data_IF_182243494813
#
_entry.id   IF_182243494813
#
_cell.length_a   1.000
_cell.length_b   1.000
_cell.length_c   1.000
_cell.angle_alpha   90.00
_cell.angle_beta   90.00
_cell.angle_gamma   90.00
#
_symmetry.space_group_name_H-M   'P 1'
#
loop_
_entity.id
_entity.type
_entity.pdbx_description
1 polymer ?
#
# COMPACT_ATOMS: atom_id res chain seq x y z
N UNK A 1 -44.04 2.65 72.43
CA UNK A 1 -44.53 1.08 71.96
C UNK A 1 -44.66 1.60 70.42
N UNK A 2 -43.85 1.54 69.50
CA UNK A 2 -43.92 2.08 67.92
C UNK A 2 -42.49 2.12 67.52
N UNK A 3 -43.01 0.85 66.87
CA UNK A 3 -41.96 0.08 65.33
C UNK A 3 -41.72 1.04 64.48
N UNK A 4 -40.88 1.77 64.28
CA UNK A 4 -40.82 2.07 62.48
C UNK A 4 -40.00 1.21 61.41
N UNK A 5 -40.97 0.62 60.81
CA UNK A 5 -40.82 0.00 59.49
C UNK A 5 -39.81 0.77 58.50
N UNK A 6 -38.68 0.55 58.33
CA UNK A 6 -37.60 1.25 57.30
C UNK A 6 -37.79 0.23 55.96
N UNK A 7 -38.38 1.00 55.08
CA UNK A 7 -38.67 0.39 53.82
C UNK A 7 -37.37 0.78 52.70
N UNK A 8 -36.91 -0.11 52.24
CA UNK A 8 -35.62 -0.05 51.39
C UNK A 8 -36.26 0.22 49.52
N UNK A 9 -36.04 1.18 49.35
CA UNK A 9 -36.37 1.76 48.41
C UNK A 9 -35.31 1.14 46.92
N UNK A 10 -35.77 0.31 46.19
CA UNK A 10 -34.15 -0.44 45.25
C UNK A 10 -34.56 0.65 44.14
N UNK A 11 -33.95 1.72 43.93
CA UNK A 11 -34.11 2.44 42.98
C UNK A 11 -32.92 1.86 41.55
N UNK A 12 -33.80 1.52 41.03
CA UNK A 12 -33.41 0.47 39.07
C UNK A 12 -33.03 1.75 38.52
N UNK A 13 -31.92 2.16 38.59
CA UNK A 13 -31.18 2.89 37.10
C UNK A 13 -31.42 2.02 35.91
N UNK A 14 -32.18 2.41 35.02
CA UNK A 14 -32.50 2.14 33.51
C UNK A 14 -31.56 2.84 33.16
N UNK A 15 -30.34 2.52 32.20
CA UNK A 15 -29.15 3.05 31.71
C UNK A 15 -30.02 2.85 30.44
N UNK A 16 -30.38 3.87 29.48
CA UNK A 16 -30.76 4.22 28.07
C UNK A 16 -30.09 4.34 27.06
N UNK A 17 -28.74 3.71 26.92
CA UNK A 17 -27.96 3.53 25.88
C UNK A 17 -29.06 4.23 24.39
N UNK A 18 -29.12 5.37 24.38
CA UNK A 18 -29.31 5.91 22.77
C UNK A 18 -27.96 5.81 22.26
N UNK A 19 -28.41 4.40 21.73
CA UNK A 19 -27.29 4.99 20.25
C UNK A 19 -27.55 5.54 19.05
N UNK A 20 -27.06 6.23 19.20
CA UNK A 20 -26.60 7.58 18.14
C UNK A 20 -26.23 6.96 17.06
N UNK A 21 -27.23 5.60 16.13
CA UNK A 21 -26.84 5.69 14.80
C UNK A 21 -26.62 6.96 13.97
N UNK A 22 -25.25 7.17 13.42
CA UNK A 22 -24.78 8.25 12.54
C UNK A 22 -25.68 7.52 11.59
N UNK A 23 -26.76 8.12 11.32
CA UNK A 23 -27.07 8.11 9.59
C UNK A 23 -26.36 8.51 8.85
N UNK A 24 -25.40 7.99 7.91
CA UNK A 24 -24.49 8.15 6.94
C UNK A 24 -25.51 8.57 5.43
N UNK A 25 -25.27 10.34 5.51
CA UNK A 25 -26.42 10.27 4.57
C UNK A 25 -26.03 10.27 2.97
N UNK A 26 -26.42 9.56 3.06
CA UNK A 26 -25.83 9.06 1.51
C UNK A 26 -26.24 10.10 0.81
N UNK A 27 -24.98 10.32 0.52
CA UNK A 27 -25.43 11.83 -0.87
C UNK A 27 -25.48 11.16 -2.03
N UNK A 28 -26.35 11.62 -2.94
CA UNK A 28 -26.37 11.51 -4.19
C UNK A 28 -25.25 11.15 -5.03
N UNK A 29 -24.97 9.97 -5.47
CA UNK A 29 -24.07 10.00 -6.37
C UNK A 29 -24.54 9.64 -8.03
N UNK A 30 -24.43 11.27 -8.53
CA UNK A 30 -24.92 11.44 -10.49
C UNK A 30 -23.67 10.96 -11.21
N UNK A 31 -23.92 10.32 -11.91
CA UNK A 31 -22.92 10.52 -13.36
C UNK A 31 -22.18 11.45 -13.33
N UNK A 32 -20.75 11.34 -13.38
CA UNK A 32 -20.51 12.19 -14.19
C UNK A 32 -19.61 12.35 -15.53
N UNK A 33 -19.39 13.01 -16.37
CA UNK A 33 -18.55 12.92 -17.62
C UNK A 33 -17.56 12.52 -17.61
N UNK A 34 -16.32 12.57 -16.35
CA UNK A 34 -15.04 11.79 -16.61
C UNK A 34 -15.22 10.68 -15.27
N UNK A 35 -15.67 9.81 -15.69
CA UNK A 35 -15.32 8.39 -14.62
C UNK A 35 -14.03 8.27 -14.11
N UNK A 36 -14.26 7.83 -12.67
CA UNK A 36 -13.26 7.45 -11.97
C UNK A 36 -12.51 6.63 -11.46
N UNK A 37 -11.39 6.17 -12.34
CA UNK A 37 -10.54 5.35 -12.21
C UNK A 37 -9.43 4.79 -11.02
N UNK A 38 -8.90 3.94 -10.10
CA UNK A 38 -7.50 3.37 -9.89
C UNK A 38 -6.66 2.32 -9.99
N UNK A 39 -6.12 2.61 -10.16
CA UNK A 39 -4.53 1.96 -9.96
C UNK A 39 -3.49 1.26 -9.13
N UNK A 40 -3.09 0.55 -8.40
CA UNK A 40 -2.00 -0.08 -7.99
C UNK A 40 -1.32 -0.96 -8.34
N UNK A 41 0.00 -0.61 -7.67
CA UNK A 41 1.19 -1.64 -8.02
C UNK A 41 1.90 -2.06 -7.01
N UNK A 42 1.87 -3.08 -6.67
CA UNK A 42 3.21 -3.29 -5.47
C UNK A 42 4.33 -3.70 -5.98
N UNK A 43 5.10 -2.98 -5.39
CA UNK A 43 6.97 -3.21 -5.38
C UNK A 43 7.21 -3.76 -4.16
N UNK A 44 7.76 -4.82 -3.95
CA UNK A 44 8.14 -5.93 -3.00
C UNK A 44 6.90 -5.66 -1.67
N UNK A 45 7.03 -4.81 -1.30
CA UNK A 45 6.25 -4.44 -0.08
C UNK A 45 5.09 -3.14 -0.13
N UNK A 46 5.98 -2.46 -1.12
CA UNK A 46 5.78 -1.04 -1.41
C UNK A 46 4.02 -1.00 -2.09
N UNK A 47 3.38 -0.42 -1.90
CA UNK A 47 2.15 -0.07 -2.73
C UNK A 47 2.00 1.21 -3.46
N UNK A 48 2.01 1.68 -4.42
CA UNK A 48 1.95 2.49 -5.78
C UNK A 48 0.71 2.70 -6.18
N UNK A 49 -0.38 3.68 -5.60
CA UNK A 49 -1.94 3.81 -6.00
C UNK A 49 -2.13 5.15 -6.34
N UNK A 50 -2.83 5.06 -8.06
CA UNK A 50 -2.97 6.13 -8.40
C UNK A 50 -4.80 6.44 -8.94
N UNK A 51 -5.08 7.24 -8.08
CA UNK A 51 -6.69 7.56 -8.01
C UNK A 51 -6.55 8.70 -9.39
N UNK A 52 -7.83 9.05 -10.07
CA UNK A 52 -7.94 10.12 -10.78
C UNK A 52 -8.95 9.75 -11.78
N UNK A 53 -9.30 10.98 -12.11
CA UNK A 53 -10.62 10.94 -13.34
C UNK A 53 -10.33 11.14 -14.58
N UNK A 54 -11.03 10.75 -15.52
CA UNK A 54 -11.07 10.03 -17.01
C UNK A 54 -11.34 11.13 -17.90
N UNK A 55 -10.70 12.01 -18.79
CA UNK A 55 -11.45 12.89 -19.79
C UNK A 55 -11.50 12.46 -20.44
N UNK A 56 -12.38 12.26 -21.64
CA UNK A 56 -12.33 11.83 -22.97
C UNK A 56 -12.09 12.80 -23.58
N UNK A 57 -11.34 12.63 -25.06
CA UNK A 57 -10.74 13.28 -26.11
C UNK A 57 -12.39 14.56 -27.11
N UNK A 58 -12.93 13.33 -27.11
CA UNK A 58 -14.12 13.95 -27.33
C UNK A 58 -14.34 15.27 -28.82
N UNK A 59 -13.06 14.21 -29.54
CA UNK A 59 -12.98 15.36 -30.97
C UNK A 59 -12.16 16.88 -30.83
N UNK A 60 -11.99 16.85 -29.54
CA UNK A 60 -11.10 18.33 -28.88
C UNK A 60 -10.13 17.94 -29.10
N UNK A 61 -8.99 19.78 -29.24
CA UNK A 61 -7.91 19.65 -28.97
C UNK A 61 -7.38 19.64 -27.83
N UNK A 62 -6.25 18.38 -27.64
CA UNK A 62 -5.92 18.57 -26.05
C UNK A 62 -4.45 19.45 -25.93
N UNK A 63 -3.84 19.04 -27.07
CA UNK A 63 -2.27 19.47 -26.32
C UNK A 63 -2.28 20.69 -27.07
N UNK A 64 -1.35 21.75 -26.64
CA UNK A 64 -1.17 23.13 -27.91
C UNK A 64 -0.73 23.75 -26.83
N UNK A 65 -0.47 25.45 -27.91
CA UNK A 65 0.12 26.76 -27.47
C UNK A 65 -1.24 27.42 -26.50
N UNK A 66 -1.07 28.29 -25.20
CA UNK A 66 -1.78 28.78 -24.70
C UNK A 66 -2.57 30.50 -25.66
N UNK A 67 -3.68 30.92 -25.18
CA UNK A 67 -4.32 31.94 -26.12
C UNK A 67 -2.99 33.02 -25.76
N UNK A 68 -2.32 33.79 -26.56
CA UNK A 68 -1.77 35.11 -26.57
C UNK A 68 -2.31 35.81 -25.22
N UNK A 69 -3.18 36.04 -24.47
CA UNK A 69 -3.60 37.06 -23.04
C UNK A 69 -3.99 35.56 -22.37
N UNK A 70 -3.42 34.34 -21.92
CA UNK A 70 -3.67 33.56 -20.68
C UNK A 70 -2.58 34.26 -19.81
N UNK A 71 -2.94 33.93 -18.86
CA UNK A 71 -1.85 34.18 -17.54
C UNK A 71 -0.54 33.94 -18.05
N UNK A 72 0.64 34.50 -17.78
CA UNK A 72 1.76 34.19 -17.55
C UNK A 72 2.24 33.57 -16.55
N UNK A 73 3.17 32.53 -17.08
CA UNK A 73 3.63 31.51 -16.08
C UNK A 73 3.02 30.37 -15.76
N UNK A 74 3.23 29.68 -14.71
CA UNK A 74 2.72 28.11 -14.44
C UNK A 74 1.21 28.49 -13.71
N UNK A 75 0.55 29.55 -13.88
CA UNK A 75 -0.68 29.44 -13.42
C UNK A 75 -1.85 28.50 -13.80
N UNK A 76 -2.69 27.82 -13.26
CA UNK A 76 -3.53 26.87 -13.61
C UNK A 76 -4.84 27.33 -14.68
N UNK A 77 -5.21 26.78 -15.76
CA UNK A 77 -6.03 27.47 -16.76
C UNK A 77 -7.05 25.82 -16.78
N UNK A 78 -7.32 25.51 -15.37
CA UNK A 78 -8.25 24.05 -15.57
C UNK A 78 -9.70 24.27 -15.19
N UNK A 79 -9.89 25.83 -15.44
CA UNK A 79 -11.66 26.37 -15.52
C UNK A 79 -11.98 26.52 -16.90
N UNK A 80 -13.05 25.58 -16.96
CA UNK A 80 -13.31 25.44 -18.40
C UNK A 80 -14.47 26.61 -18.53
N UNK A 81 -14.86 27.28 -17.72
CA UNK A 81 -15.78 28.59 -17.82
C UNK A 81 -15.18 29.32 -18.35
N UNK A 82 -13.52 29.73 -17.91
CA UNK A 82 -13.13 30.78 -18.75
C UNK A 82 -12.41 30.31 -20.18
N UNK A 83 -12.53 29.29 -20.45
CA UNK A 83 -11.76 28.60 -21.65
C UNK A 83 -12.39 29.16 -23.10
N UNK A 84 -11.84 30.02 -23.48
CA UNK A 84 -12.00 30.79 -25.05
C UNK A 84 -12.43 29.64 -26.08
N UNK A 85 -13.33 29.67 -27.35
CA UNK A 85 -13.84 28.52 -28.25
C UNK A 85 -12.36 28.29 -28.78
N UNK A 86 -11.71 26.90 -29.30
CA UNK A 86 -11.21 26.72 -29.57
C UNK A 86 -9.30 26.47 -28.94
N UNK A 87 -9.10 26.84 -27.82
CA UNK A 87 -8.57 26.61 -27.14
C UNK A 87 -8.17 25.09 -26.53
N UNK A 88 -6.98 24.76 -26.69
CA UNK A 88 -6.82 23.59 -26.34
C UNK A 88 -7.45 23.16 -24.87
N UNK A 89 -7.59 21.56 -24.65
CA UNK A 89 -8.12 21.36 -22.93
C UNK A 89 -6.79 21.53 -22.37
N UNK A 90 -5.69 21.35 -22.25
CA UNK A 90 -4.18 21.75 -21.45
C UNK A 90 -3.31 22.33 -22.28
N UNK A 91 -3.13 23.51 -22.35
CA UNK A 91 -2.56 24.23 -22.82
C UNK A 91 -0.96 24.07 -22.24
N UNK A 92 0.20 24.24 -23.10
CA UNK A 92 1.75 24.20 -23.03
C UNK A 92 1.78 25.03 -21.82
N UNK A 93 2.92 25.54 -21.10
CA UNK A 93 3.43 26.07 -19.66
C UNK A 93 2.38 25.81 -18.98
N UNK A 94 1.34 25.44 -18.36
CA UNK A 94 0.32 25.77 -17.67
C UNK A 94 -0.09 24.64 -16.96
N UNK A 95 -0.03 24.88 -15.46
CA UNK A 95 -0.28 23.70 -14.14
C UNK A 95 -1.91 23.22 -14.49
N UNK A 96 -1.95 22.16 -14.83
CA UNK A 96 -2.81 21.02 -15.03
C UNK A 96 -2.68 19.66 -13.66
N UNK A 97 -4.24 19.48 -13.14
CA UNK A 97 -4.76 18.38 -12.45
C UNK A 97 -3.91 17.24 -13.15
N UNK A 98 -3.65 17.09 -14.05
CA UNK A 98 -3.82 15.49 -14.57
C UNK A 98 -4.63 14.88 -14.75
N UNK A 99 -5.50 15.16 -14.96
CA UNK A 99 -6.93 14.29 -15.25
C UNK A 99 -8.33 15.53 -15.17
N UNK A 100 -9.15 15.11 -14.52
CA UNK A 100 -10.46 16.26 -14.71
C UNK A 100 -11.35 16.05 -12.97
N UNK A 101 -11.77 16.93 -12.74
CA UNK A 101 -12.66 16.87 -11.28
C UNK A 101 -11.43 17.14 -10.26
N UNK A 102 -11.62 16.14 -9.81
CA UNK A 102 -10.26 16.28 -8.37
C UNK A 102 -8.91 16.09 -8.48
N UNK A 103 -7.93 16.91 -8.54
CA UNK A 103 -6.73 16.58 -8.83
C UNK A 103 -6.09 15.13 -8.98
N UNK A 104 -5.46 14.37 -9.39
CA UNK A 104 -4.80 13.19 -9.35
C UNK A 104 -4.46 13.05 -8.35
N UNK A 105 -4.52 11.77 -7.37
CA UNK A 105 -3.93 11.72 -6.39
C UNK A 105 -2.76 10.59 -6.78
N UNK A 106 -1.75 10.67 -5.82
CA UNK A 106 -0.36 9.77 -5.93
C UNK A 106 0.25 9.09 -4.58
N UNK A 107 -0.30 7.82 -4.46
CA UNK A 107 0.19 7.90 -2.57
C UNK A 107 1.14 6.46 -2.66
N UNK A 108 2.26 6.47 -1.95
CA UNK A 108 3.44 5.53 -2.20
C UNK A 108 3.18 5.35 -0.19
N UNK A 109 3.47 3.72 0.36
CA UNK A 109 2.88 3.21 1.16
C UNK A 109 4.34 3.55 1.86
N UNK A 110 5.60 3.41 1.46
CA UNK A 110 6.83 3.49 1.96
C UNK A 110 7.95 4.62 0.86
N UNK A 111 8.46 5.26 1.48
CA UNK A 111 9.79 6.10 0.81
C UNK A 111 9.92 5.20 -0.93
N UNK A 112 10.06 5.72 -1.91
CA UNK A 112 10.64 5.76 -2.99
C UNK A 112 11.80 6.83 -4.06
N UNK A 113 12.41 6.17 -4.99
CA UNK A 113 12.95 7.24 -6.19
C UNK A 113 11.79 7.76 -7.29
N UNK A 114 11.69 8.79 -7.69
CA UNK A 114 10.61 9.05 -8.99
C UNK A 114 11.90 9.38 -10.10
N UNK A 115 12.07 8.93 -10.63
CA UNK A 115 13.05 9.14 -11.60
C UNK A 115 14.11 9.68 -11.14
N UNK A 116 14.66 8.68 -9.94
CA UNK A 116 16.16 8.53 -9.03
C UNK A 116 16.10 9.83 -8.27
N UNK A 117 15.31 10.57 -8.14
CA UNK A 117 14.82 11.45 -6.76
C UNK A 117 13.92 10.85 -5.84
N UNK A 118 14.07 11.16 -4.50
CA UNK A 118 13.75 11.04 -3.09
C UNK A 118 11.80 11.38 -3.02
N UNK A 119 10.97 10.76 -3.03
CA UNK A 119 9.90 11.05 -2.23
C UNK A 119 9.68 10.13 -1.42
N UNK A 120 9.01 10.87 -0.25
CA UNK A 120 8.46 9.90 0.90
C UNK A 120 7.36 9.33 0.98
N UNK A 121 6.83 8.23 1.70
CA UNK A 121 6.14 7.51 2.12
C UNK A 121 4.77 8.77 2.08
N UNK A 122 4.03 8.79 1.71
CA UNK A 122 2.55 9.77 1.30
C UNK A 122 1.40 9.96 0.47
N UNK A 123 0.49 10.82 0.43
CA UNK A 123 -0.56 11.03 -0.33
C UNK A 123 -0.02 12.27 -1.04
N UNK A 124 -0.69 12.22 -1.99
CA UNK A 124 0.21 13.80 -2.85
C UNK A 124 -0.73 13.74 -4.09
N UNK A 125 -1.31 15.23 -4.12
CA UNK A 125 -1.98 15.58 -5.47
C UNK A 125 -1.08 15.52 -6.84
N UNK A 126 -1.14 14.84 -8.25
CA UNK A 126 -0.14 14.69 -8.73
C UNK A 126 -0.74 16.13 -9.80
N UNK A 127 -0.10 16.96 -10.35
CA UNK A 127 0.09 17.74 -11.20
C UNK A 127 1.11 17.58 -12.26
N UNK A 128 0.94 18.27 -13.41
CA UNK A 128 1.42 18.17 -14.52
C UNK A 128 1.82 19.55 -15.25
N UNK A 129 3.21 20.00 -15.77
CA UNK A 129 2.69 21.44 -16.96
C UNK A 129 3.36 20.78 -18.26
N UNK A 130 2.18 20.52 -19.19
CA UNK A 130 2.83 19.90 -20.08
C UNK A 130 4.07 20.62 -21.17
N UNK A 131 4.82 20.39 -21.91
CA UNK A 131 5.38 21.20 -22.85
C UNK A 131 5.42 20.50 -24.06
N UNK A 132 5.83 20.59 -25.05
CA UNK A 132 7.01 19.95 -26.67
C UNK A 132 7.10 18.84 -26.66
N UNK A 133 8.13 19.27 -25.69
CA UNK A 133 10.00 18.43 -25.33
C UNK A 133 9.94 17.96 -24.18
N UNK A 134 9.61 18.49 -23.34
CA UNK A 134 9.68 18.44 -21.83
C UNK A 134 8.14 18.49 -20.97
N UNK A 135 8.10 17.40 -20.16
CA UNK A 135 6.89 18.03 -19.11
C UNK A 135 7.54 17.92 -17.51
N UNK A 136 6.85 18.90 -16.74
CA UNK A 136 6.99 19.10 -15.16
C UNK A 136 6.22 17.68 -14.70
N UNK A 137 6.72 16.87 -13.67
CA UNK A 137 5.35 15.82 -13.11
C UNK A 137 6.08 16.64 -11.45
N UNK A 138 4.68 17.02 -10.96
CA UNK A 138 5.15 17.97 -9.48
C UNK A 138 3.83 16.90 -8.57
N UNK A 139 4.76 16.44 -7.64
CA UNK A 139 4.24 15.66 -6.27
C UNK A 139 3.78 17.17 -5.12
N UNK A 140 2.56 17.40 -5.08
CA UNK A 140 2.30 18.31 -4.15
C UNK A 140 1.63 17.59 -2.97
N UNK A 141 1.94 18.41 -1.71
CA UNK A 141 1.61 17.76 -0.19
C UNK A 141 -0.22 18.01 -0.15
N UNK A 142 -0.75 19.15 -0.58
CA UNK A 142 -2.34 19.07 -0.71
C UNK A 142 -2.77 17.74 -1.33
N UNK A 143 -2.84 16.83 -1.20
CA UNK A 143 -3.38 15.63 -1.82
C UNK A 143 -4.64 15.38 -1.60
N UNK A 144 -5.38 16.80 -1.40
CA UNK A 144 -6.63 16.90 -1.36
C UNK A 144 -7.49 17.71 -2.05
N UNK A 145 -7.55 18.48 -3.48
CA UNK A 145 -8.19 19.63 -3.71
C UNK A 145 -8.63 19.61 -5.14
N UNK A 146 -9.64 20.48 -5.60
CA UNK A 146 -10.52 20.00 -6.35
C UNK A 146 -9.44 21.08 -7.55
N UNK A 147 -9.52 20.19 -8.58
CA UNK A 147 -8.41 21.20 -9.87
C UNK A 147 -7.10 21.55 -9.35
N UNK A 148 -6.51 22.66 -10.10
CA UNK A 148 -5.04 23.11 -9.70
C UNK A 148 -5.42 24.62 -9.13
N UNK A 149 -6.84 24.67 -8.80
CA UNK A 149 -7.28 26.04 -7.99
C UNK A 149 -6.80 26.25 -6.66
N UNK A 150 -6.14 25.60 -5.98
CA UNK A 150 -5.79 25.60 -4.62
C UNK A 150 -4.59 25.29 -4.19
N UNK A 151 -4.09 25.06 -5.91
CA UNK A 151 -2.54 24.49 -5.65
C UNK A 151 -1.60 25.74 -5.04
N UNK A 152 -0.77 25.18 -4.03
CA UNK A 152 0.34 26.16 -3.50
C UNK A 152 1.81 25.38 -4.28
N UNK A 153 2.40 26.13 -4.73
CA UNK A 153 3.85 25.77 -5.14
C UNK A 153 4.52 25.42 -3.82
N UNK A 154 4.51 26.21 -2.46
CA UNK A 154 5.39 25.98 -1.45
C UNK A 154 5.03 24.26 -0.97
N UNK A 155 4.15 23.90 -1.48
CA UNK A 155 3.66 22.52 -0.83
C UNK A 155 4.08 21.29 -1.62
N UNK A 156 4.74 21.99 -2.90
CA UNK A 156 5.95 20.80 -3.74
C UNK A 156 6.60 19.97 -2.66
N UNK A 157 6.36 18.76 -2.58
CA UNK A 157 7.79 18.05 -2.20
C UNK A 157 8.92 17.23 -3.34
N UNK A 158 8.17 17.17 -4.24
CA UNK A 158 8.72 16.62 -5.58
C UNK A 158 8.36 17.32 -7.08
N UNK A 159 9.47 17.44 -7.84
CA UNK A 159 9.48 18.32 -9.35
C UNK A 159 10.44 17.34 -10.40
N UNK A 160 9.72 16.81 -10.56
CA UNK A 160 10.79 16.02 -11.93
C UNK A 160 10.12 16.15 -13.10
N UNK A 161 11.63 15.99 -14.20
CA UNK A 161 11.44 16.45 -15.76
C UNK A 161 10.68 14.91 -16.11
N UNK A 162 10.02 15.12 -17.25
CA UNK A 162 9.56 13.46 -18.24
C UNK A 162 9.43 13.80 -19.67
N UNK A 163 9.98 12.74 -20.32
CA UNK A 163 9.90 13.37 -21.66
C UNK A 163 8.66 12.96 -22.48
N UNK A 164 7.82 13.59 -23.14
CA UNK A 164 6.91 13.19 -23.88
C UNK A 164 6.89 11.94 -25.33
N UNK A 165 6.34 11.14 -25.08
CA UNK A 165 6.78 10.64 -26.17
C UNK A 165 4.87 10.16 -27.47
N UNK A 166 5.21 10.59 -28.52
CA UNK A 166 3.86 10.09 -29.15
C UNK A 166 3.96 8.52 -29.79
N UNK A 167 2.44 8.59 -29.52
CA UNK A 167 1.77 7.23 -29.50
C UNK A 167 1.32 6.98 -30.95
N UNK A 168 1.66 6.40 -31.48
CA UNK A 168 0.87 5.70 -33.49
C UNK A 168 -0.80 5.42 -32.65
N UNK A 169 -1.34 4.85 -31.76
CA UNK A 169 -2.58 5.16 -31.70
C UNK A 169 -2.92 6.21 -30.43
N UNK A 170 -4.21 6.46 -30.90
CA UNK A 170 -4.66 7.41 -29.73
C UNK A 170 -5.62 7.26 -28.50
N UNK A 171 -5.54 7.39 -27.42
CA UNK A 171 -5.77 6.87 -26.55
C UNK A 171 -7.20 8.05 -25.80
N UNK A 172 -8.43 7.74 -26.06
CA UNK A 172 -9.60 8.12 -25.83
C UNK A 172 -9.88 8.62 -24.49
N UNK A 173 -9.94 8.01 -23.75
CA UNK A 173 -9.79 8.30 -22.34
C UNK A 173 -8.19 8.07 -21.60
N UNK A 174 -7.88 9.60 -21.26
CA UNK A 174 -6.74 9.53 -19.77
C UNK A 174 -7.33 8.20 -19.20
N UNK A 175 -5.61 7.77 -19.28
CA UNK A 175 -5.00 6.80 -18.59
C UNK A 175 -3.69 6.52 -17.83
N UNK A 176 -4.02 6.14 -16.50
CA UNK A 176 -2.57 6.03 -16.31
C UNK A 176 -2.36 4.05 -16.67
N UNK A 177 -1.10 4.23 -16.64
CA UNK A 177 -0.65 2.61 -16.54
C UNK A 177 0.56 2.57 -15.66
N UNK A 178 0.51 1.28 -14.83
CA UNK A 178 2.07 1.09 -14.54
C UNK A 178 2.65 -0.36 -14.60
N UNK A 179 3.99 -0.17 -15.43
CA UNK A 179 4.39 -1.10 -15.64
C UNK A 179 5.66 -2.05 -15.30
N UNK A 180 5.85 -3.07 -14.86
CA UNK A 180 6.75 -3.31 -14.11
C UNK A 180 8.10 -3.19 -15.09
N UNK A 181 9.48 -3.22 -14.46
CA UNK A 181 10.37 -2.35 -15.37
C UNK A 181 11.16 -3.52 -14.73
N UNK A 182 11.56 -3.74 -13.30
CA UNK A 182 12.59 -4.52 -12.95
C UNK A 182 11.86 -5.24 -11.60
N UNK A 183 12.38 -5.88 -11.18
CA UNK A 183 11.98 -6.75 -9.36
C UNK A 183 11.74 -5.71 -8.17
N UNK A 184 12.24 -4.34 -8.67
CA UNK A 184 12.53 -3.04 -7.55
C UNK A 184 12.18 -2.12 -7.99
N UNK A 185 11.41 -2.06 -9.36
CA UNK A 185 10.69 -0.53 -9.93
C UNK A 185 9.77 -0.91 -11.04
N UNK A 186 8.97 0.16 -11.25
CA UNK A 186 8.16 0.16 -12.22
C UNK A 186 8.07 1.52 -12.73
N UNK A 187 7.29 1.38 -14.60
CA UNK A 187 6.83 2.68 -15.06
C UNK A 187 5.75 3.09 -14.91
N UNK A 188 5.88 4.33 -14.57
CA UNK A 188 4.21 4.74 -14.91
C UNK A 188 3.98 5.65 -15.61
N UNK A 189 2.89 5.35 -16.84
CA UNK A 189 2.68 6.43 -18.28
C UNK A 189 1.41 7.17 -17.34
N UNK A 190 1.54 8.54 -18.17
CA UNK A 190 -0.08 9.02 -18.76
C UNK A 190 -0.12 8.75 -19.79
N UNK A 191 -1.22 8.79 -20.45
CA UNK A 191 -1.44 8.61 -21.31
C UNK A 191 -3.09 9.59 -21.78
N UNK A 192 -3.20 9.86 -22.87
CA UNK A 192 -3.93 10.74 -23.66
C UNK A 192 -3.79 11.26 -24.90
N UNK A 193 -4.93 11.74 -25.59
CA UNK A 193 -4.78 10.84 -27.25
C UNK A 193 -3.45 10.44 -27.71
N UNK A 194 -2.52 11.07 -28.26
CA UNK A 194 -1.47 10.26 -28.95
C UNK A 194 0.07 10.74 -28.43
N UNK A 195 0.11 10.93 -26.71
CA UNK A 195 1.14 11.43 -26.02
C UNK A 195 1.05 10.61 -24.71
N UNK A 196 2.32 10.11 -24.08
CA UNK A 196 2.93 8.87 -23.77
C UNK A 196 3.59 9.71 -22.74
N UNK A 197 3.83 9.96 -21.23
CA UNK A 197 4.42 10.80 -20.83
C UNK A 197 4.90 9.51 -19.68
N UNK A 198 6.03 8.74 -19.62
CA UNK A 198 6.51 8.18 -19.21
C UNK A 198 7.27 8.36 -17.90
N UNK A 199 7.15 8.13 -16.63
CA UNK A 199 8.31 8.58 -15.17
C UNK A 199 8.49 7.08 -14.81
N UNK A 200 9.85 6.72 -13.87
CA UNK A 200 10.02 5.57 -13.14
C UNK A 200 9.64 6.01 -11.30
N UNK A 201 9.11 4.76 -10.95
CA UNK A 201 9.02 4.67 -9.39
C UNK A 201 9.60 3.42 -8.94
N UNK A 202 11.24 3.68 -8.03
CA UNK A 202 11.72 2.44 -7.67
C UNK A 202 11.72 2.76 -6.13
N UNK A 203 11.78 1.23 -5.54
CA UNK A 203 12.32 1.29 -4.03
C UNK A 203 13.62 0.58 -3.93
N UNK A 204 14.06 1.65 -3.45
CA UNK A 204 15.92 1.55 -3.26
C UNK A 204 16.27 0.17 -3.10
N UNK A 205 15.77 0.08 -1.84
CA UNK A 205 16.49 -1.34 -1.10
C UNK A 205 15.03 -2.34 -0.68
N UNK A 206 14.15 -3.44 -1.34
CA UNK A 206 13.06 -3.77 -1.20
C UNK A 206 13.46 -4.61 0.13
N UNK A 207 14.56 -5.16 0.29
CA UNK A 207 14.55 -6.28 1.45
C UNK A 207 14.76 -5.35 2.87
N UNK A 208 15.72 -4.06 2.58
CA UNK A 208 15.61 -3.65 3.90
C UNK A 208 14.29 -2.75 4.24
N UNK A 209 13.06 -2.26 3.17
CA UNK A 209 11.92 -1.57 3.08
C UNK A 209 11.11 -2.92 3.82
N UNK A 210 11.15 -4.16 3.36
CA UNK A 210 10.41 -5.35 3.86
C UNK A 210 10.81 -5.70 5.03
N UNK A 211 12.51 -5.81 5.99
CA UNK A 211 12.76 -5.71 7.02
C UNK A 211 12.17 -4.89 8.23
N UNK A 212 11.81 -3.12 7.50
CA UNK A 212 11.51 -2.59 8.46
C UNK A 212 9.80 -2.67 8.74
N UNK A 213 8.97 -3.15 7.73
CA UNK A 213 7.90 -3.57 7.87
C UNK A 213 7.56 -4.79 8.87
N UNK A 214 8.74 -5.71 8.84
CA UNK A 214 8.52 -6.90 9.36
C UNK A 214 8.88 -6.50 11.31
N UNK A 215 9.45 -5.60 11.15
CA UNK A 215 10.19 -5.04 12.75
C UNK A 215 8.74 -4.41 13.53
N UNK A 216 8.02 -3.57 12.41
CA UNK A 216 6.56 -2.95 12.79
C UNK A 216 5.70 -4.02 13.24
N UNK A 217 5.27 -4.98 12.29
CA UNK A 217 4.59 -5.89 12.20
C UNK A 217 4.49 -6.86 13.44
N UNK A 218 6.32 -7.30 14.10
CA UNK A 218 6.20 -8.48 14.83
C UNK A 218 5.91 -7.53 15.85
N UNK A 219 6.67 -5.71 16.15
CA UNK A 219 6.04 -5.16 17.20
C UNK A 219 4.87 -5.22 17.59
N UNK A 220 3.89 -4.96 16.76
CA UNK A 220 2.42 -4.92 16.80
C UNK A 220 2.01 -6.35 17.12
N UNK A 221 2.05 -7.53 16.92
CA UNK A 221 2.12 -8.61 17.14
C UNK A 221 1.54 -8.78 18.46
N UNK A 222 0.34 -9.67 18.15
CA UNK A 222 -0.35 -10.40 19.70
C UNK A 222 0.83 -11.27 20.45
N UNK A 223 0.39 -11.34 21.75
CA UNK A 223 1.94 -12.22 22.70
C UNK A 223 1.55 -13.74 22.33
N UNK A 224 0.46 -14.45 21.77
CA UNK A 224 -0.12 -15.52 21.46
C UNK A 224 0.14 -15.62 19.88
N UNK A 225 1.06 -14.69 19.35
CA UNK A 225 0.83 -15.07 17.62
C UNK A 225 2.43 -14.98 17.53
N UNK A 226 3.14 -16.48 17.36
CA UNK A 226 3.93 -16.88 17.50
C UNK A 226 4.77 -17.01 15.54
N UNK A 227 3.60 -16.56 14.68
CA UNK A 227 3.82 -16.84 13.22
C UNK A 227 4.12 -15.79 12.67
N UNK A 228 3.70 -14.61 12.99
CA UNK A 228 4.35 -13.28 12.47
C UNK A 228 5.58 -13.14 13.04
N UNK A 229 6.44 -13.08 13.87
CA UNK A 229 8.05 -13.41 14.49
C UNK A 229 8.00 -14.16 13.81
N UNK A 230 8.09 -15.50 13.18
CA UNK A 230 8.46 -16.39 12.76
C UNK A 230 8.60 -16.39 10.91
N UNK A 231 7.75 -15.80 10.17
CA UNK A 231 7.78 -15.84 9.14
C UNK A 231 8.88 -14.30 8.86
N UNK A 232 8.89 -13.58 9.68
CA UNK A 232 9.95 -12.75 9.82
C UNK A 232 11.46 -12.93 10.06
N UNK A 233 11.58 -13.87 11.15
CA UNK A 233 12.66 -14.55 11.03
C UNK A 233 13.18 -15.28 9.78
N UNK A 234 12.41 -16.00 9.28
CA UNK A 234 12.55 -16.57 8.36
C UNK A 234 13.24 -15.67 7.05
N UNK A 235 12.34 -14.56 6.87
CA UNK A 235 12.69 -13.62 5.83
C UNK A 235 13.66 -13.11 6.03
N UNK A 236 14.28 -12.56 7.30
CA UNK A 236 15.52 -11.95 7.48
C UNK A 236 16.78 -12.83 7.22
N UNK A 237 16.56 -14.31 7.71
CA UNK A 237 17.84 -14.87 7.72
C UNK A 237 18.17 -14.77 5.84
N UNK A 238 16.89 -14.99 5.01
CA UNK A 238 17.08 -15.10 3.94
C UNK A 238 17.91 -13.81 3.25
N UNK A 239 18.01 -12.89 3.93
CA UNK A 239 18.29 -11.52 3.58
C UNK A 239 19.33 -11.03 4.58
N UNK A 240 19.94 -12.13 5.09
CA UNK A 240 21.21 -12.00 6.15
C UNK A 240 20.92 -11.02 6.87
N UNK A 241 20.33 -10.60 7.35
CA UNK A 241 19.91 -10.09 8.88
C UNK A 241 19.83 -10.73 9.67
N UNK A 242 21.27 -11.65 10.15
CA UNK A 242 21.33 -12.31 10.99
C UNK A 242 20.81 -12.03 12.43
N UNK A 243 21.12 -10.44 13.20
CA UNK A 243 20.35 -10.19 14.61
C UNK A 243 19.31 -10.18 14.51
N UNK A 244 18.05 -9.74 13.51
CA UNK A 244 16.85 -10.11 13.37
C UNK A 244 16.15 -11.11 13.28
N UNK A 245 16.96 -11.60 12.42
CA UNK A 245 16.07 -13.18 12.38
C UNK A 245 16.83 -14.37 13.94
N UNK A 246 18.01 -13.91 14.86
CA UNK A 246 17.86 -14.62 15.92
C UNK A 246 17.12 -14.08 16.41
N UNK A 247 16.64 -12.89 17.00
CA UNK A 247 15.98 -12.18 18.15
C UNK A 247 14.54 -12.45 17.58
N UNK A 248 13.94 -12.92 16.60
CA UNK A 248 12.39 -12.80 15.99
C UNK A 248 12.37 -14.33 16.15
N UNK A 249 12.99 -15.40 15.88
CA UNK A 249 13.15 -16.33 16.30
C UNK A 249 13.09 -16.83 17.45
N UNK A 250 13.53 -16.39 18.44
CA UNK A 250 13.70 -16.34 20.01
C UNK A 250 11.90 -16.22 20.27
N UNK A 251 11.33 -15.02 20.24
CA UNK A 251 10.22 -14.10 20.48
C UNK A 251 9.12 -15.32 19.67
N UNK A 252 9.20 -15.72 18.81
CA UNK A 252 8.18 -17.10 18.24
C UNK A 252 8.53 -18.23 18.80
N UNK A 253 9.36 -18.78 18.97
CA UNK A 253 10.10 -20.03 20.21
C UNK A 253 9.50 -19.73 21.24
N UNK A 254 9.48 -18.69 22.12
CA UNK A 254 8.87 -18.56 23.57
C UNK A 254 7.47 -19.07 23.18
N UNK A 255 6.73 -17.98 22.63
CA UNK A 255 5.47 -17.52 22.34
C UNK A 255 4.39 -18.97 21.85
N UNK A 256 5.66 -19.76 20.94
CA UNK A 256 5.20 -21.30 20.94
C UNK A 256 5.00 -22.23 21.60
N UNK A 257 5.73 -22.50 22.55
CA UNK A 257 6.10 -22.65 24.04
C UNK A 257 4.65 -22.10 24.70
N UNK A 258 4.24 -21.20 25.16
CA UNK A 258 3.03 -20.90 25.72
C UNK A 258 2.22 -21.19 25.08
N UNK A 259 1.94 -21.57 23.92
CA UNK A 259 0.90 -22.12 23.02
C UNK A 259 0.89 -23.38 23.61
N UNK A 260 2.04 -24.57 23.51
CA UNK A 260 2.22 -25.37 24.06
C UNK A 260 1.83 -25.95 24.96
N UNK A 261 1.92 -25.16 26.05
CA UNK A 261 1.82 -25.06 27.30
C UNK A 261 0.47 -25.23 27.81
N UNK A 262 -0.51 -24.33 26.96
CA UNK A 262 -2.23 -24.10 26.65
C UNK A 262 -2.46 -24.98 26.40
N UNK A 263 -2.26 -25.77 25.37
CA UNK A 263 -2.64 -27.07 24.19
C UNK A 263 -1.57 -27.50 23.53
N UNK A 264 -1.11 -28.20 23.92
CA UNK A 264 -0.22 -29.07 22.67
C UNK A 264 -1.32 -29.60 21.82
N UNK A 265 -0.53 -29.30 20.17
CA UNK A 265 -1.71 -29.49 18.96
C UNK A 265 -0.68 -30.20 17.96
N UNK A 266 -0.71 -31.17 17.21
CA UNK A 266 0.05 -31.22 15.96
C UNK A 266 0.78 -30.25 15.35
N UNK A 267 0.14 -28.80 15.15
CA UNK A 267 0.75 -27.92 14.63
C UNK A 267 1.31 -27.31 15.37
N UNK A 268 1.31 -26.93 16.61
CA UNK A 268 2.18 -26.04 16.96
C UNK A 268 3.44 -26.57 17.59
N UNK A 269 3.17 -28.07 17.55
CA UNK A 269 4.39 -29.04 17.69
C UNK A 269 5.32 -28.69 16.59
N UNK A 270 4.82 -29.31 15.47
CA UNK A 270 5.40 -29.24 14.22
C UNK A 270 5.96 -27.76 13.78
N UNK A 271 5.46 -26.32 14.69
CA UNK A 271 5.91 -25.31 14.52
C UNK A 271 7.08 -25.17 15.47
N UNK A 272 6.91 -25.67 16.70
CA UNK A 272 8.58 -25.71 17.27
C UNK A 272 9.44 -26.81 16.86
N UNK A 273 9.21 -27.90 16.00
CA UNK A 273 10.44 -28.44 15.75
C UNK A 273 11.10 -27.74 14.30
N UNK A 274 10.29 -26.76 13.30
CA UNK A 274 10.56 -25.98 12.54
C UNK A 274 11.81 -24.75 13.09
N UNK A 275 11.25 -24.34 14.40
CA UNK A 275 11.87 -23.03 14.72
C UNK A 275 13.00 -23.58 15.28
N UNK A 276 13.58 -24.96 16.07
CA UNK A 276 14.72 -25.84 16.14
C UNK A 276 15.48 -26.11 15.01
N UNK A 277 14.77 -26.40 13.96
CA UNK A 277 15.61 -26.60 12.92
C UNK A 277 16.27 -25.37 12.45
N UNK A 278 15.75 -24.32 12.20
CA UNK A 278 16.07 -23.07 11.88
C UNK A 278 17.08 -22.64 12.83
N UNK A 279 17.07 -23.25 14.08
CA UNK A 279 17.92 -22.75 15.63
C UNK A 279 19.26 -23.48 15.25
N UNK A 280 19.15 -24.53 14.11
CA UNK A 280 20.83 -25.25 14.35
C UNK A 280 20.55 -26.27 15.07
N UNK A 281 19.31 -26.43 15.87
CA UNK A 281 19.39 -27.18 17.30
C UNK A 281 18.41 -28.73 16.75
N UNK A 282 19.36 -29.49 15.60
CA UNK A 282 18.90 -30.72 14.85
C UNK A 282 18.35 -31.79 15.62
N UNK A 283 18.70 -32.19 16.42
CA UNK A 283 18.39 -33.47 17.86
C UNK A 283 17.33 -32.98 18.12
N UNK A 284 17.09 -31.97 18.79
CA UNK A 284 15.93 -31.31 19.59
C UNK A 284 14.63 -31.74 18.71
N UNK A 285 15.14 -31.11 17.57
CA UNK A 285 13.67 -30.60 16.57
C UNK A 285 13.54 -32.25 16.40
N UNK A 286 14.40 -33.13 15.69
CA UNK A 286 14.08 -34.89 15.19
C UNK A 286 13.22 -35.50 16.58
N UNK A 287 13.87 -35.31 17.81
CA UNK A 287 12.71 -36.21 19.44
C UNK A 287 11.93 -35.16 19.44
N UNK A 288 11.36 -33.74 18.99
CA UNK A 288 10.01 -33.10 18.91
C UNK A 288 9.08 -33.33 18.20
N UNK A 289 9.74 -33.97 16.61
CA UNK A 289 9.08 -34.67 15.51
C UNK A 289 8.33 -35.55 15.73
N UNK A 290 9.18 -36.88 16.79
CA UNK A 290 8.44 -37.83 16.78
C UNK A 290 7.23 -37.88 18.13
N UNK A 291 7.40 -36.87 19.09
CA UNK A 291 6.16 -36.50 19.52
C UNK A 291 4.68 -35.62 18.76
N UNK A 292 5.32 -34.73 17.64
CA UNK A 292 4.44 -34.26 17.11
C UNK A 292 3.98 -35.39 15.88
N UNK A 293 4.34 -36.22 15.78
CA UNK A 293 3.51 -37.28 15.01
C UNK A 293 2.88 -37.91 15.92
N UNK A 294 3.44 -38.48 17.01
CA UNK A 294 2.43 -39.16 17.62
C UNK A 294 0.95 -38.45 17.88
N UNK A 295 1.20 -37.40 18.66
CA UNK A 295 -0.01 -36.31 18.63
C UNK A 295 -0.78 -36.07 17.41
N UNK A 296 -0.40 -35.91 16.05
CA UNK A 296 -1.26 -35.71 14.82
C UNK A 296 -2.04 -37.11 15.12
N UNK A 297 -1.04 -38.00 15.26
CA UNK A 297 -1.91 -39.94 15.10
C UNK A 297 -2.79 -39.97 15.62
N UNK A 298 -2.82 -39.62 16.89
CA UNK A 298 -3.85 -39.16 17.93
C UNK A 298 -5.13 -38.55 17.65
N UNK A 299 -4.92 -37.28 17.17
CA UNK A 299 -6.26 -36.10 16.91
C UNK A 299 -6.47 -36.65 15.46
N UNK A 300 -6.02 -37.43 15.01
CA UNK A 300 -6.48 -37.99 13.33
C UNK A 300 -6.19 -37.48 12.06
N UNK A 301 -4.92 -36.21 12.63
CA UNK A 301 -4.19 -35.10 11.49
C UNK A 301 -3.75 -35.88 10.20
N UNK A 302 -3.72 -34.88 9.41
CA UNK A 302 -2.75 -35.42 8.01
C UNK A 302 -1.50 -35.54 8.63
N UNK A 303 -0.46 -36.17 8.78
CA UNK A 303 1.09 -36.56 9.17
C UNK A 303 2.07 -36.99 7.83
N UNK A 304 1.34 -37.36 7.26
CA UNK A 304 2.00 -38.17 5.71
C UNK A 304 3.41 -37.30 5.57
N UNK A 305 3.03 -35.93 4.94
CA UNK A 305 3.74 -35.02 4.59
C UNK A 305 4.72 -34.71 5.20
N UNK A 306 4.31 -34.50 6.80
CA UNK A 306 5.77 -33.90 7.67
C UNK A 306 6.24 -35.16 8.00
N UNK A 307 6.00 -36.45 8.41
CA UNK A 307 6.69 -37.65 8.62
C UNK A 307 7.24 -37.87 7.57
N UNK A 308 7.25 -37.70 6.24
CA UNK A 308 8.22 -38.16 4.99
C UNK A 308 9.61 -37.24 5.26
N UNK A 309 8.83 -35.47 5.45
CA UNK A 309 10.23 -34.78 5.58
C UNK A 309 11.07 -35.28 6.70
N UNK A 310 10.57 -35.46 7.72
CA UNK A 310 11.47 -35.48 9.00
C UNK A 310 12.20 -37.37 8.70
N UNK A 311 11.99 -37.91 8.27
CA UNK A 311 12.69 -39.32 7.49
C UNK A 311 13.25 -39.24 6.47
N UNK A 312 13.07 -37.99 5.45
CA UNK A 312 14.42 -37.39 4.65
C UNK A 312 15.59 -36.93 5.35
N UNK A 313 15.04 -35.99 6.48
CA UNK A 313 16.25 -35.28 8.01
C UNK A 313 16.86 -36.35 8.77
N UNK A 314 16.48 -37.05 8.83
CA UNK A 314 17.07 -38.22 9.03
C UNK A 314 17.75 -39.28 8.93
N UNK A 315 17.54 -39.27 7.26
CA UNK A 315 18.37 -40.33 6.53
C UNK A 315 19.53 -38.67 5.90
N UNK A 316 19.35 -37.97 6.02
CA UNK A 316 20.35 -37.06 5.19
C UNK A 316 21.48 -36.90 6.49
N UNK A 317 22.65 -37.47 5.97
CA UNK A 317 23.97 -37.59 6.91
C UNK A 317 24.41 -36.07 7.06
N UNK A 318 24.93 -35.52 8.67
CA UNK A 318 25.48 -34.24 8.67
C UNK A 318 26.58 -34.15 7.62
#
# INVERSE_FOLDING_TARGET
MFQAKRSVVLSLAVITIFGLSQAASAQLRLPRPSQKASIVQTIGVTDISITYSRPGVKGRTIWGEAPADAPKGEATLDDSNKRTAGMPIVPYGHMWRTGANEATQFVVTDDVLVNGQKLAAGSYSLHTIPGKDEWAVIFNGNANQWGSFDYDPAKDTLRIKAKPLSSTESQEWLAFTIDPAKENSATVNIRWEKIRVPFTVEVADVAATTLARAREAVAASKEDDWRTPFQAAGYANQNKAAEDAKKWLDIASTRVDASIAKKETFQNLVAKTNMLLAAGRRDEALALADRAIARGKADKADTAAFEKRIADLKAAKN
#
